data_IF_517365465263
#
_entry.id   IF_517365465263
#
_cell.length_a   1.000
_cell.length_b   1.000
_cell.length_c   1.000
_cell.angle_alpha   90.00
_cell.angle_beta   90.00
_cell.angle_gamma   90.00
#
_symmetry.space_group_name_H-M   'P 1'
#
loop_
_entity.id
_entity.type
_entity.pdbx_description
1 polymer ?
2 non-polymer ?
3 non-polymer ?
4 non-polymer ?
5 water ?
#
# COMPACT_ATOMS: atom_id res chain seq x y z
N UNK A 2 -21.08 5.24 8.91
CA UNK A 2 -19.59 5.21 9.07
C UNK A 2 -19.06 3.92 8.46
N UNK A 3 -18.06 4.08 7.60
CA UNK A 3 -17.39 2.99 6.93
C UNK A 3 -16.75 2.04 7.94
N UNK A 4 -16.96 0.74 7.72
CA UNK A 4 -16.27 -0.27 8.47
C UNK A 4 -15.16 -0.85 7.60
N UNK A 5 -13.94 -0.92 8.13
CA UNK A 5 -12.80 -1.50 7.47
C UNK A 5 -12.41 -2.76 8.22
N UNK A 6 -12.30 -3.89 7.53
CA UNK A 6 -11.96 -5.17 8.15
C UNK A 6 -10.51 -5.53 7.87
N UNK A 7 -9.80 -5.86 8.96
CA UNK A 7 -8.45 -6.36 8.89
C UNK A 7 -7.62 -5.85 10.05
N UNK A 8 -6.42 -6.45 10.29
CA UNK A 8 -5.54 -5.93 11.32
C UNK A 8 -4.98 -4.57 10.94
N UNK A 9 -4.80 -3.72 11.94
CA UNK A 9 -4.16 -2.42 11.75
C UNK A 9 -2.73 -2.57 11.22
N UNK A 10 -2.05 -3.67 11.55
CA UNK A 10 -0.67 -3.85 11.10
C UNK A 10 -0.56 -4.35 9.67
N UNK A 11 -1.64 -4.84 9.06
CA UNK A 11 -1.48 -5.50 7.77
C UNK A 11 -1.45 -4.51 6.62
N UNK A 12 -0.68 -4.87 5.57
CA UNK A 12 -0.45 -3.99 4.45
C UNK A 12 -1.72 -3.54 3.74
N UNK A 13 -2.60 -4.46 3.34
CA UNK A 13 -3.70 -4.04 2.46
C UNK A 13 -4.76 -3.27 3.25
N UNK A 14 -5.09 -3.63 4.52
CA UNK A 14 -5.92 -2.74 5.30
C UNK A 14 -5.30 -1.34 5.45
N UNK A 15 -3.98 -1.28 5.68
CA UNK A 15 -3.32 0.02 5.78
C UNK A 15 -3.43 0.85 4.50
N UNK A 16 -3.38 0.21 3.34
CA UNK A 16 -3.51 0.93 2.10
C UNK A 16 -4.86 1.66 2.07
N UNK A 17 -5.93 0.94 2.44
CA UNK A 17 -7.24 1.52 2.49
C UNK A 17 -7.33 2.65 3.51
N UNK A 18 -6.87 2.38 4.74
CA UNK A 18 -6.96 3.37 5.79
C UNK A 18 -6.19 4.64 5.44
N UNK A 19 -5.05 4.51 4.76
CA UNK A 19 -4.31 5.69 4.36
C UNK A 19 -5.15 6.60 3.45
N UNK A 20 -5.85 6.00 2.49
CA UNK A 20 -6.71 6.78 1.62
C UNK A 20 -7.85 7.44 2.40
N UNK A 21 -8.50 6.68 3.29
CA UNK A 21 -9.59 7.25 4.08
C UNK A 21 -9.09 8.42 4.92
N UNK A 22 -7.91 8.29 5.55
CA UNK A 22 -7.36 9.38 6.34
C UNK A 22 -7.06 10.58 5.46
N UNK A 23 -6.43 10.36 4.31
CA UNK A 23 -6.11 11.48 3.43
C UNK A 23 -7.37 12.24 3.03
N UNK A 24 -8.48 11.50 2.82
CA UNK A 24 -9.72 12.08 2.35
C UNK A 24 -10.65 12.51 3.46
N UNK A 25 -10.23 12.37 4.72
CA UNK A 25 -11.05 12.78 5.86
C UNK A 25 -12.32 11.96 6.04
N UNK A 26 -12.26 10.69 5.67
CA UNK A 26 -13.41 9.80 5.77
C UNK A 26 -13.31 9.06 7.11
N UNK A 27 -14.22 9.28 8.05
CA UNK A 27 -14.13 8.59 9.31
C UNK A 27 -14.57 7.13 9.12
N UNK A 28 -13.91 6.23 9.85
CA UNK A 28 -14.10 4.78 9.72
C UNK A 28 -13.93 4.13 11.08
N UNK A 29 -14.50 2.91 11.14
CA UNK A 29 -14.32 2.03 12.28
C UNK A 29 -13.55 0.81 11.82
N UNK A 30 -12.45 0.50 12.50
CA UNK A 30 -11.67 -0.68 12.20
C UNK A 30 -12.22 -1.87 12.94
N UNK A 31 -12.38 -2.96 12.19
CA UNK A 31 -12.79 -4.24 12.74
C UNK A 31 -11.63 -5.21 12.53
N UNK A 32 -10.91 -5.52 13.59
CA UNK A 32 -9.79 -6.44 13.50
C UNK A 32 -10.29 -7.77 12.97
N UNK A 33 -9.48 -8.38 12.10
CA UNK A 33 -9.66 -9.77 11.66
C UNK A 33 -8.35 -10.46 11.97
N UNK A 34 -8.40 -11.58 12.67
CA UNK A 34 -7.18 -12.15 13.20
C UNK A 34 -6.57 -13.12 12.20
N UNK A 35 -5.72 -12.59 11.33
CA UNK A 35 -5.02 -13.35 10.33
C UNK A 35 -4.11 -14.39 10.98
N UNK A 36 -3.56 -14.08 12.16
CA UNK A 36 -2.66 -15.00 12.83
C UNK A 36 -3.35 -16.34 13.09
N UNK A 37 -4.64 -16.31 13.42
CA UNK A 37 -5.37 -17.50 13.77
C UNK A 37 -6.23 -17.99 12.62
N UNK A 38 -6.16 -17.39 11.42
CA UNK A 38 -6.90 -17.89 10.29
C UNK A 38 -8.37 -17.50 10.27
N UNK A 39 -8.76 -16.44 11.00
CA UNK A 39 -10.15 -16.00 11.03
C UNK A 39 -10.69 -15.69 9.63
N UNK A 40 -9.83 -15.19 8.77
CA UNK A 40 -10.24 -14.79 7.44
C UNK A 40 -10.65 -15.96 6.56
N UNK A 41 -10.32 -17.19 6.98
CA UNK A 41 -10.64 -18.37 6.17
C UNK A 41 -11.88 -19.09 6.66
N UNK A 42 -12.53 -18.58 7.72
CA UNK A 42 -13.65 -19.28 8.31
C UNK A 42 -14.95 -18.76 7.71
N UNK A 43 -16.06 -19.54 7.83
CA UNK A 43 -17.26 -19.18 7.08
C UNK A 43 -17.82 -17.75 7.29
N UNK A 44 -17.80 -17.23 8.54
CA UNK A 44 -18.37 -15.95 8.87
C UNK A 44 -17.66 -14.92 7.97
N UNK A 45 -16.32 -14.92 7.94
CA UNK A 45 -15.60 -13.88 7.19
C UNK A 45 -15.75 -14.09 5.68
N UNK A 46 -15.85 -15.34 5.22
CA UNK A 46 -15.97 -15.60 3.80
C UNK A 46 -17.27 -15.00 3.23
N UNK A 47 -18.31 -14.78 4.06
CA UNK A 47 -19.48 -14.08 3.60
C UNK A 47 -19.16 -12.63 3.24
N UNK A 48 -18.10 -12.07 3.82
CA UNK A 48 -17.73 -10.69 3.55
C UNK A 48 -16.70 -10.60 2.42
N UNK A 49 -15.66 -11.45 2.46
CA UNK A 49 -14.61 -11.44 1.45
C UNK A 49 -14.44 -12.89 1.01
N UNK A 50 -14.99 -13.25 -0.16
CA UNK A 50 -15.15 -14.68 -0.48
C UNK A 50 -13.84 -15.39 -0.83
N UNK A 51 -12.75 -14.63 -1.04
CA UNK A 51 -11.43 -15.19 -1.24
C UNK A 51 -10.67 -15.31 0.09
N UNK A 52 -11.30 -14.97 1.20
CA UNK A 52 -10.65 -15.12 2.49
C UNK A 52 -9.43 -14.27 2.68
N UNK A 53 -9.53 -13.01 2.27
CA UNK A 53 -8.47 -12.03 2.43
C UNK A 53 -9.05 -10.74 2.97
N UNK A 54 -8.17 -9.92 3.55
CA UNK A 54 -8.55 -8.58 4.02
C UNK A 54 -7.84 -7.53 3.16
N UNK A 55 -8.42 -6.33 2.96
CA UNK A 55 -9.62 -5.84 3.62
C UNK A 55 -10.89 -6.03 2.81
N UNK A 56 -11.99 -5.80 3.52
CA UNK A 56 -13.30 -5.51 2.94
C UNK A 56 -13.78 -4.23 3.62
N UNK A 57 -14.59 -3.44 2.91
CA UNK A 57 -15.26 -2.31 3.53
C UNK A 57 -16.77 -2.49 3.40
N UNK A 58 -17.47 -2.03 4.43
CA UNK A 58 -18.91 -1.95 4.44
C UNK A 58 -19.27 -0.49 4.72
N UNK A 59 -20.09 0.11 3.86
CA UNK A 59 -20.41 1.54 3.90
C UNK A 59 -21.91 1.62 3.69
N UNK A 60 -22.64 1.60 4.79
CA UNK A 60 -24.08 1.36 4.70
C UNK A 60 -24.32 -0.02 4.10
N UNK A 61 -25.16 -0.12 3.07
CA UNK A 61 -25.44 -1.40 2.44
C UNK A 61 -24.55 -1.59 1.20
N UNK A 62 -23.47 -0.79 1.06
CA UNK A 62 -22.48 -1.05 0.02
C UNK A 62 -21.30 -1.80 0.58
N UNK A 63 -20.87 -2.85 -0.11
CA UNK A 63 -19.75 -3.68 0.31
C UNK A 63 -18.77 -3.77 -0.86
N UNK A 64 -17.48 -3.64 -0.55
CA UNK A 64 -16.45 -3.61 -1.60
C UNK A 64 -15.19 -4.26 -1.02
N UNK A 65 -14.49 -5.05 -1.83
CA UNK A 65 -13.19 -5.55 -1.46
C UNK A 65 -12.22 -5.28 -2.63
N UNK A 66 -10.98 -5.76 -2.45
CA UNK A 66 -9.78 -5.44 -3.27
C UNK A 66 -9.32 -4.04 -2.94
N UNK A 67 -8.20 -3.97 -2.20
CA UNK A 67 -7.71 -2.72 -1.67
C UNK A 67 -7.59 -1.61 -2.72
N UNK A 68 -7.12 -1.93 -3.93
CA UNK A 68 -6.92 -0.88 -4.93
C UNK A 68 -8.23 -0.44 -5.55
N UNK A 69 -9.25 -1.30 -5.58
CA UNK A 69 -10.59 -0.86 -5.95
C UNK A 69 -11.18 0.09 -4.89
N UNK A 70 -10.94 -0.26 -3.64
CA UNK A 70 -11.46 0.54 -2.54
C UNK A 70 -10.83 1.94 -2.54
N UNK A 71 -9.48 2.05 -2.69
CA UNK A 71 -8.91 3.37 -2.65
C UNK A 71 -9.33 4.21 -3.85
N UNK A 72 -9.54 3.60 -5.03
CA UNK A 72 -10.09 4.35 -6.15
C UNK A 72 -11.48 4.88 -5.85
N UNK A 73 -12.31 4.05 -5.21
CA UNK A 73 -13.69 4.42 -4.90
C UNK A 73 -13.72 5.64 -3.98
N UNK A 74 -12.98 5.60 -2.87
CA UNK A 74 -13.03 6.68 -1.92
C UNK A 74 -12.35 7.94 -2.46
N UNK A 75 -11.30 7.78 -3.27
CA UNK A 75 -10.68 8.96 -3.89
C UNK A 75 -11.67 9.65 -4.82
N UNK A 76 -12.56 8.89 -5.48
CA UNK A 76 -13.57 9.49 -6.36
C UNK A 76 -14.78 10.00 -5.58
N UNK A 77 -15.21 9.24 -4.58
CA UNK A 77 -16.41 9.63 -3.86
C UNK A 77 -16.17 10.96 -3.15
N UNK A 78 -14.95 11.18 -2.68
CA UNK A 78 -14.58 12.40 -2.00
C UNK A 78 -13.58 13.22 -2.81
N UNK A 79 -13.65 13.22 -4.14
CA UNK A 79 -12.69 13.92 -4.98
C UNK A 79 -12.57 15.38 -4.53
N UNK A 80 -13.68 16.09 -4.29
CA UNK A 80 -13.59 17.55 -4.20
C UNK A 80 -13.20 18.02 -2.78
N UNK A 81 -12.83 17.08 -1.92
CA UNK A 81 -12.30 17.26 -0.57
C UNK A 81 -10.85 16.79 -0.42
N UNK A 82 -10.01 17.52 0.29
CA UNK A 82 -8.68 17.03 0.57
C UNK A 82 -7.84 16.93 -0.69
N UNK A 83 -6.79 16.11 -0.68
CA UNK A 83 -5.88 16.09 -1.83
C UNK A 83 -6.49 15.44 -3.06
N UNK A 84 -6.16 16.02 -4.20
CA UNK A 84 -6.51 15.34 -5.42
C UNK A 84 -5.58 14.14 -5.59
N UNK A 85 -6.12 12.93 -5.38
CA UNK A 85 -5.37 11.67 -5.44
C UNK A 85 -5.49 10.98 -6.79
N UNK A 86 -6.40 11.42 -7.66
CA UNK A 86 -6.66 10.70 -8.91
C UNK A 86 -6.00 11.30 -10.15
N UNK A 87 -5.73 12.61 -10.11
CA UNK A 87 -5.42 13.39 -11.30
C UNK A 87 -6.67 14.04 -11.88
N UNK A 88 -6.45 15.08 -12.69
CA UNK A 88 -7.56 15.85 -13.27
C UNK A 88 -7.92 15.40 -14.68
N UNK A 89 -6.96 15.48 -15.60
CA UNK A 89 -7.25 15.13 -16.99
C UNK A 89 -7.23 13.62 -17.13
N UNK A 90 -7.81 13.10 -18.22
CA UNK A 90 -7.78 11.65 -18.41
C UNK A 90 -6.33 11.17 -18.52
N UNK A 91 -5.45 11.97 -19.12
CA UNK A 91 -4.05 11.57 -19.23
C UNK A 91 -3.36 11.55 -17.87
N UNK A 92 -3.65 12.51 -17.01
CA UNK A 92 -3.11 12.50 -15.66
C UNK A 92 -3.63 11.28 -14.87
N UNK A 93 -4.91 11.02 -15.02
CA UNK A 93 -5.51 9.89 -14.35
C UNK A 93 -4.87 8.60 -14.84
N UNK A 94 -4.54 8.54 -16.14
CA UNK A 94 -3.93 7.33 -16.71
C UNK A 94 -2.55 7.07 -16.12
N UNK A 95 -1.78 8.14 -15.88
CA UNK A 95 -0.45 7.99 -15.29
C UNK A 95 -0.54 7.52 -13.83
N UNK A 96 -1.55 7.97 -13.09
CA UNK A 96 -1.83 7.43 -11.76
C UNK A 96 -2.12 5.95 -11.87
N UNK A 97 -3.01 5.59 -12.80
CA UNK A 97 -3.34 4.18 -12.98
C UNK A 97 -2.15 3.35 -13.38
N UNK A 98 -1.29 3.88 -14.26
CA UNK A 98 -0.09 3.14 -14.66
C UNK A 98 0.79 2.82 -13.45
N UNK A 99 1.05 3.82 -12.62
CA UNK A 99 1.92 3.60 -11.48
C UNK A 99 1.26 2.80 -10.36
N UNK A 100 -0.09 2.79 -10.27
CA UNK A 100 -0.78 1.80 -9.42
C UNK A 100 -0.54 0.38 -9.93
N UNK A 101 -0.64 0.22 -11.25
CA UNK A 101 -0.43 -1.08 -11.87
C UNK A 101 1.01 -1.56 -11.66
N UNK A 102 1.99 -0.64 -11.75
CA UNK A 102 3.40 -0.95 -11.48
C UNK A 102 3.55 -1.39 -10.01
N UNK A 103 2.91 -0.63 -9.10
CA UNK A 103 2.94 -1.00 -7.69
C UNK A 103 2.39 -2.41 -7.50
N UNK A 104 1.25 -2.67 -8.13
CA UNK A 104 0.47 -3.87 -7.83
C UNK A 104 1.10 -5.17 -8.33
N UNK A 105 1.98 -5.10 -9.32
CA UNK A 105 2.60 -6.31 -9.84
C UNK A 105 4.13 -6.23 -9.73
N UNK A 106 4.75 -5.39 -10.56
CA UNK A 106 6.20 -5.34 -10.59
C UNK A 106 6.81 -5.16 -9.20
N UNK A 107 6.27 -4.20 -8.44
CA UNK A 107 6.77 -3.93 -7.11
C UNK A 107 6.26 -4.92 -6.06
N UNK A 108 4.94 -4.96 -5.89
CA UNK A 108 4.38 -5.68 -4.75
C UNK A 108 4.59 -7.20 -4.85
N UNK A 109 4.64 -7.77 -6.05
CA UNK A 109 4.85 -9.22 -6.09
C UNK A 109 6.19 -9.58 -5.44
N UNK A 110 7.19 -8.73 -5.67
CA UNK A 110 8.51 -8.96 -5.07
C UNK A 110 8.52 -8.60 -3.59
N UNK A 111 7.98 -7.44 -3.24
CA UNK A 111 8.03 -7.05 -1.84
C UNK A 111 7.26 -8.04 -0.97
N UNK A 112 6.04 -8.44 -1.39
CA UNK A 112 5.29 -9.43 -0.60
C UNK A 112 6.11 -10.70 -0.44
N UNK A 113 6.60 -11.26 -1.53
CA UNK A 113 7.38 -12.48 -1.47
C UNK A 113 8.47 -12.31 -0.40
N UNK A 114 9.25 -11.20 -0.44
CA UNK A 114 10.34 -10.98 0.49
C UNK A 114 9.85 -10.92 1.92
N UNK A 115 8.84 -10.08 2.17
CA UNK A 115 8.33 -9.91 3.53
C UNK A 115 7.74 -11.22 4.05
N UNK A 116 7.05 -11.99 3.21
CA UNK A 116 6.49 -13.26 3.64
C UNK A 116 7.60 -14.18 4.14
N UNK A 117 8.71 -14.29 3.42
CA UNK A 117 9.78 -15.20 3.79
C UNK A 117 10.54 -14.65 5.00
N UNK A 118 10.80 -13.33 5.04
CA UNK A 118 11.72 -12.77 6.02
C UNK A 118 11.02 -12.50 7.33
N UNK A 119 9.75 -12.10 7.26
CA UNK A 119 9.01 -11.60 8.41
C UNK A 119 7.85 -12.51 8.82
N UNK A 120 6.98 -12.88 7.87
CA UNK A 120 5.78 -13.62 8.22
C UNK A 120 6.10 -15.05 8.67
N UNK A 121 6.92 -15.78 7.90
CA UNK A 121 7.15 -17.20 8.15
C UNK A 121 7.91 -17.40 9.46
N UNK A 122 8.97 -16.65 9.81
CA UNK A 122 9.58 -16.84 11.13
C UNK A 122 8.64 -16.65 12.31
N UNK A 123 7.65 -15.77 12.17
CA UNK A 123 6.68 -15.60 13.24
C UNK A 123 5.79 -16.82 13.45
N UNK A 124 5.70 -17.73 12.49
CA UNK A 124 4.94 -18.94 12.73
C UNK A 124 5.86 -20.16 12.80
N UNK A 125 7.16 -19.92 13.06
CA UNK A 125 8.08 -21.00 13.38
C UNK A 125 8.65 -21.70 12.14
N UNK A 126 8.56 -21.03 10.97
CA UNK A 126 9.11 -21.57 9.73
C UNK A 126 10.28 -20.71 9.26
N UNK A 127 11.32 -21.38 8.79
CA UNK A 127 12.47 -20.69 8.27
C UNK A 127 12.10 -20.20 6.88
N UNK A 128 12.48 -18.97 6.60
CA UNK A 128 12.37 -18.47 5.25
C UNK A 128 13.45 -19.09 4.38
N UNK A 129 13.19 -19.00 3.08
CA UNK A 129 14.11 -19.50 2.07
C UNK A 129 14.99 -18.33 1.63
N UNK A 130 16.17 -18.21 2.24
CA UNK A 130 17.04 -17.07 2.01
C UNK A 130 17.52 -16.99 0.57
N UNK A 131 17.76 -18.14 -0.07
CA UNK A 131 18.19 -18.15 -1.46
C UNK A 131 17.10 -17.54 -2.36
N UNK A 132 15.85 -17.91 -2.07
CA UNK A 132 14.69 -17.39 -2.81
C UNK A 132 14.57 -15.88 -2.58
N UNK A 133 14.72 -15.45 -1.31
CA UNK A 133 14.68 -14.03 -0.99
C UNK A 133 15.73 -13.27 -1.78
N UNK A 134 16.93 -13.84 -1.90
CA UNK A 134 17.98 -13.25 -2.69
C UNK A 134 17.52 -13.01 -4.13
N UNK A 135 16.90 -14.02 -4.72
CA UNK A 135 16.46 -13.86 -6.09
C UNK A 135 15.45 -12.71 -6.20
N UNK A 136 14.55 -12.57 -5.22
CA UNK A 136 13.58 -11.47 -5.24
C UNK A 136 14.29 -10.13 -5.11
N UNK A 137 15.26 -10.06 -4.23
CA UNK A 137 16.00 -8.83 -4.02
C UNK A 137 16.65 -8.36 -5.31
N UNK A 138 17.32 -9.29 -6.01
CA UNK A 138 18.01 -8.88 -7.21
C UNK A 138 17.03 -8.39 -8.29
N UNK A 139 15.85 -9.02 -8.38
CA UNK A 139 14.82 -8.52 -9.29
C UNK A 139 14.34 -7.15 -8.88
N UNK A 140 14.17 -6.96 -7.57
CA UNK A 140 13.64 -5.71 -7.05
C UNK A 140 14.61 -4.55 -7.25
N UNK A 141 15.91 -4.80 -7.22
CA UNK A 141 16.84 -3.73 -7.52
C UNK A 141 16.59 -3.21 -8.94
N UNK A 142 16.35 -4.13 -9.89
CA UNK A 142 16.13 -3.73 -11.27
C UNK A 142 14.81 -2.96 -11.41
N UNK A 143 13.76 -3.37 -10.70
CA UNK A 143 12.51 -2.63 -10.69
C UNK A 143 12.75 -1.23 -10.13
N UNK A 144 13.45 -1.13 -9.00
CA UNK A 144 13.64 0.16 -8.36
C UNK A 144 14.58 1.06 -9.14
N UNK A 145 15.44 0.52 -10.00
CA UNK A 145 16.19 1.39 -10.90
C UNK A 145 15.29 2.16 -11.85
N UNK A 146 14.16 1.57 -12.25
CA UNK A 146 13.19 2.25 -13.09
C UNK A 146 12.52 3.37 -12.30
N UNK A 147 12.18 3.10 -11.02
CA UNK A 147 11.62 4.10 -10.13
C UNK A 147 12.57 5.29 -10.00
N UNK A 148 13.86 5.01 -9.80
CA UNK A 148 14.83 6.07 -9.62
C UNK A 148 14.89 6.97 -10.85
N UNK A 149 14.90 6.34 -12.03
CA UNK A 149 14.88 7.10 -13.28
C UNK A 149 13.63 7.98 -13.34
N UNK A 150 12.45 7.42 -13.01
CA UNK A 150 11.24 8.19 -13.03
C UNK A 150 11.29 9.39 -12.11
N UNK A 151 11.74 9.16 -10.88
CA UNK A 151 11.77 10.19 -9.85
C UNK A 151 12.88 11.22 -10.10
N UNK A 152 13.81 10.95 -11.02
CA UNK A 152 14.75 11.96 -11.44
C UNK A 152 14.03 13.00 -12.30
N UNK A 153 12.93 12.60 -12.97
CA UNK A 153 12.19 13.40 -13.95
C UNK A 153 10.92 14.01 -13.38
N UNK A 154 10.36 13.45 -12.32
CA UNK A 154 9.08 13.83 -11.79
C UNK A 154 9.16 13.79 -10.27
N UNK A 155 8.54 14.75 -9.56
CA UNK A 155 8.69 14.78 -8.12
C UNK A 155 8.10 13.52 -7.49
N UNK A 156 6.89 13.17 -7.94
CA UNK A 156 6.21 11.97 -7.49
C UNK A 156 6.05 11.01 -8.67
N UNK A 157 5.48 9.83 -8.43
CA UNK A 157 5.50 8.81 -9.48
C UNK A 157 4.64 9.18 -10.69
N UNK A 158 3.45 9.75 -10.46
CA UNK A 158 2.49 9.97 -11.54
C UNK A 158 2.51 11.41 -12.03
N UNK A 159 3.40 12.25 -11.52
CA UNK A 159 3.43 13.65 -11.86
C UNK A 159 4.01 14.45 -10.71
N UNK A 160 3.78 15.76 -10.73
CA UNK A 160 4.46 16.62 -9.77
C UNK A 160 3.75 16.66 -8.41
N UNK A 161 2.63 15.93 -8.23
CA UNK A 161 1.93 15.92 -6.96
C UNK A 161 1.70 14.49 -6.48
N UNK A 162 1.49 14.38 -5.17
CA UNK A 162 1.20 13.09 -4.53
C UNK A 162 -0.17 12.59 -5.00
N UNK A 163 -0.22 11.29 -5.34
CA UNK A 163 -1.46 10.68 -5.81
C UNK A 163 -1.62 9.30 -5.18
N UNK A 164 -2.70 8.62 -5.57
CA UNK A 164 -2.89 7.23 -5.20
C UNK A 164 -1.69 6.37 -5.53
N UNK A 165 -1.02 6.66 -6.64
CA UNK A 165 0.12 5.86 -7.04
C UNK A 165 1.18 5.83 -5.94
N UNK A 166 1.49 6.97 -5.36
CA UNK A 166 2.47 7.01 -4.28
C UNK A 166 1.92 6.37 -3.02
N UNK A 167 0.68 6.76 -2.68
CA UNK A 167 0.02 6.29 -1.47
C UNK A 167 0.05 4.76 -1.39
N UNK A 168 -0.23 4.09 -2.52
CA UNK A 168 -0.36 2.65 -2.53
C UNK A 168 0.90 1.92 -2.11
N UNK A 169 2.08 2.59 -2.25
CA UNK A 169 3.33 1.98 -1.86
C UNK A 169 3.62 2.07 -0.36
N UNK A 170 2.91 2.92 0.39
CA UNK A 170 3.31 3.21 1.78
C UNK A 170 3.45 1.96 2.63
N UNK A 171 2.42 1.08 2.71
CA UNK A 171 2.48 0.03 3.72
C UNK A 171 3.57 -1.00 3.48
N UNK A 172 3.69 -1.48 2.24
CA UNK A 172 4.66 -2.54 1.96
C UNK A 172 6.07 -1.99 2.03
N UNK A 173 6.28 -0.76 1.53
CA UNK A 173 7.62 -0.20 1.56
C UNK A 173 8.11 -0.08 3.00
N UNK A 174 7.21 0.31 3.93
CA UNK A 174 7.65 0.45 5.31
C UNK A 174 8.16 -0.90 5.83
N UNK A 175 7.43 -1.98 5.57
CA UNK A 175 7.89 -3.31 5.98
C UNK A 175 9.24 -3.65 5.32
N UNK A 176 9.38 -3.34 4.03
CA UNK A 176 10.60 -3.66 3.29
C UNK A 176 11.83 -3.06 3.96
N UNK A 177 11.72 -1.79 4.36
CA UNK A 177 12.88 -1.04 4.83
C UNK A 177 13.08 -1.09 6.33
N UNK A 178 12.15 -1.71 7.07
CA UNK A 178 12.23 -1.87 8.53
C UNK A 178 12.34 -3.35 8.84
N UNK A 179 11.21 -4.03 9.01
CA UNK A 179 11.20 -5.40 9.47
C UNK A 179 11.98 -6.33 8.55
N UNK A 180 11.93 -6.13 7.22
CA UNK A 180 12.62 -7.03 6.31
C UNK A 180 14.11 -6.74 6.19
N UNK A 181 14.56 -5.62 6.76
CA UNK A 181 15.99 -5.31 6.78
C UNK A 181 16.62 -4.90 5.44
N UNK A 182 15.78 -4.48 4.50
CA UNK A 182 16.24 -4.17 3.16
C UNK A 182 16.13 -2.66 2.86
N UNK A 183 16.40 -1.83 3.88
CA UNK A 183 16.40 -0.40 3.68
C UNK A 183 17.37 0.07 2.61
N UNK A 184 18.46 -0.67 2.37
CA UNK A 184 19.39 -0.23 1.34
C UNK A 184 18.74 -0.08 -0.03
N UNK A 185 17.67 -0.83 -0.30
CA UNK A 185 17.02 -0.75 -1.60
C UNK A 185 16.52 0.65 -1.86
N UNK A 186 16.05 1.32 -0.81
CA UNK A 186 15.63 2.72 -0.92
C UNK A 186 16.81 3.67 -0.72
N UNK A 187 17.64 3.45 0.30
CA UNK A 187 18.71 4.37 0.63
C UNK A 187 19.76 4.45 -0.47
N UNK A 188 19.98 3.39 -1.22
CA UNK A 188 20.94 3.38 -2.30
C UNK A 188 20.58 4.32 -3.46
N UNK A 189 19.30 4.71 -3.55
CA UNK A 189 18.73 5.43 -4.69
C UNK A 189 18.29 6.81 -4.24
N UNK A 190 19.04 7.86 -4.59
CA UNK A 190 18.83 9.14 -3.93
C UNK A 190 17.44 9.73 -4.14
N UNK A 191 16.92 9.73 -5.37
CA UNK A 191 15.60 10.30 -5.57
C UNK A 191 14.52 9.45 -4.90
N UNK A 192 14.65 8.12 -4.95
CA UNK A 192 13.73 7.22 -4.30
C UNK A 192 13.74 7.44 -2.79
N UNK A 193 14.94 7.60 -2.22
CA UNK A 193 15.02 7.82 -0.77
C UNK A 193 14.31 9.09 -0.37
N UNK A 194 14.55 10.18 -1.11
CA UNK A 194 13.89 11.44 -0.80
C UNK A 194 12.38 11.33 -0.95
N UNK A 195 11.92 10.64 -1.99
CA UNK A 195 10.48 10.40 -2.17
C UNK A 195 9.93 9.65 -0.96
N UNK A 196 10.61 8.60 -0.51
CA UNK A 196 10.15 7.82 0.62
C UNK A 196 10.07 8.65 1.88
N UNK A 197 11.11 9.42 2.17
CA UNK A 197 11.09 10.21 3.40
C UNK A 197 10.01 11.29 3.34
N UNK A 198 9.70 11.78 2.14
CA UNK A 198 8.58 12.69 1.98
C UNK A 198 7.23 12.01 2.23
N UNK A 199 6.90 10.98 1.44
CA UNK A 199 5.55 10.44 1.52
C UNK A 199 5.28 9.81 2.88
N UNK A 200 6.28 9.16 3.48
CA UNK A 200 6.09 8.51 4.75
C UNK A 200 6.08 9.47 5.93
N UNK A 201 6.30 10.77 5.70
CA UNK A 201 6.15 11.79 6.72
C UNK A 201 4.84 12.53 6.63
N UNK A 202 3.96 12.18 5.68
CA UNK A 202 2.69 12.85 5.60
C UNK A 202 1.87 12.63 6.86
N UNK A 203 1.12 13.65 7.32
CA UNK A 203 0.39 13.52 8.56
C UNK A 203 -0.55 12.34 8.58
N UNK A 204 -1.26 12.02 7.49
CA UNK A 204 -2.19 10.89 7.54
C UNK A 204 -1.47 9.59 7.80
N UNK A 205 -0.30 9.41 7.17
CA UNK A 205 0.49 8.22 7.36
C UNK A 205 1.03 8.12 8.77
N UNK A 206 1.53 9.23 9.31
CA UNK A 206 2.02 9.23 10.68
C UNK A 206 0.91 8.85 11.67
N UNK A 207 -0.31 9.35 11.43
CA UNK A 207 -1.44 9.01 12.30
C UNK A 207 -1.72 7.51 12.27
N UNK A 208 -1.70 6.94 11.06
CA UNK A 208 -1.97 5.52 10.89
C UNK A 208 -0.86 4.71 11.54
N UNK A 209 0.41 5.14 11.38
CA UNK A 209 1.49 4.40 12.01
C UNK A 209 1.45 4.51 13.54
N UNK A 210 0.96 5.65 14.04
CA UNK A 210 0.76 5.75 15.49
C UNK A 210 -0.25 4.73 15.98
N UNK A 211 -1.36 4.55 15.24
CA UNK A 211 -2.37 3.55 15.59
C UNK A 211 -1.79 2.15 15.56
N UNK A 212 -1.03 1.86 14.49
CA UNK A 212 -0.56 0.49 14.26
C UNK A 212 0.63 0.11 15.12
N UNK A 213 1.35 1.09 15.68
CA UNK A 213 2.54 0.83 16.47
C UNK A 213 3.84 0.81 15.67
N UNK A 214 3.89 1.54 14.55
CA UNK A 214 5.07 1.64 13.71
C UNK A 214 5.61 3.07 13.65
X LIG B 1 -5.52 -8.34 -3.91
X LIG B 1 -5.96 -8.19 -2.49
X LIG B 1 -6.20 -6.71 -2.15
X LIG B 1 -7.12 -6.42 -1.32
X LIG B 1 -5.43 -5.88 -2.71
X LIG B 1 -4.88 -8.78 -1.59
X LIG B 1 -5.40 -8.90 -0.18
X LIG B 1 -4.39 -9.63 0.69
X LIG B 1 -3.44 -10.25 0.23
X LIG B 1 -4.56 -9.51 1.99
X LIG B 1 -3.69 -10.07 2.97
X LIG B 1 -4.35 -11.28 3.62
X LIG B 1 -5.55 -11.27 3.87
X LIG B 1 -3.33 -9.00 4.02
X LIG B 1 -2.25 -7.70 3.37
X LIG B 1 -3.53 -12.25 3.97
X LIG B 1 -3.98 -13.47 4.59
X LIG B 1 -4.32 -14.60 3.62
X LIG B 1 -4.81 -15.62 4.13
X LIG B 1 -4.10 -14.40 2.40
X LIG B 1 -5.38 -7.52 -4.28
X LIG B 1 -4.76 -8.83 -3.96
X LIG B 1 -6.17 -8.77 -4.39
X LIG B 1 -6.79 -8.69 -2.36
X LIG B 1 -4.09 -8.20 -1.61
X LIG B 1 -4.61 -9.66 -1.93
X LIG B 1 -6.24 -9.40 -0.18
X LIG B 1 -5.56 -8.02 0.20
X LIG B 1 -5.25 -9.07 2.29
X LIG B 1 -2.86 -10.37 2.53
X LIG B 1 -2.89 -9.43 4.78
X LIG B 1 -4.16 -8.59 4.33
X LIG B 1 -2.16 -7.04 4.37
X LIG B 1 -2.68 -12.15 3.83
X LIG B 1 -4.76 -13.29 5.14
X LIG B 1 -3.27 -13.80 5.18
X LIG C 1 -0.45 -14.86 5.24
X LIG C 1 -0.28 -13.55 5.58
X LIG C 1 -0.60 -13.15 6.87
X LIG C 1 -0.45 -11.84 7.20
X LIG C 1 -0.68 -11.41 8.47
X LIG C 1 0.04 -10.89 6.29
X LIG C 1 0.13 -9.43 6.66
X LIG C 1 0.18 -12.64 4.64
X LIG C 1 0.33 -11.32 5.01
X LIG C 1 0.89 -10.49 4.06
X LIG C 1 1.51 -9.25 4.59
X LIG C 1 0.44 -8.55 5.46
X LIG C 1 0.91 -7.28 5.88
X LIG C 1 2.11 -8.50 3.43
X LIG C 1 1.33 -8.16 2.35
X LIG C 1 1.90 -7.53 1.25
X LIG C 1 1.21 -7.21 0.11
X LIG C 1 3.24 -7.14 1.30
X LIG C 1 3.84 -6.49 0.25
X LIG C 1 4.00 -7.46 2.40
X LIG C 1 3.43 -8.14 3.47
X LIG C 1 -0.22 -14.98 4.43
X LIG C 1 -0.92 -13.77 7.50
X LIG C 1 -0.48 -10.58 8.51
X LIG C 1 0.83 -9.30 7.34
X LIG C 1 -0.73 -9.14 7.05
X LIG C 1 0.41 -12.94 3.77
X LIG C 1 2.25 -9.53 5.18
X LIG C 1 -0.38 -8.43 4.93
X LIG C 1 1.65 -7.38 6.27
X LIG C 1 0.44 -8.45 2.30
X LIG C 1 0.40 -7.45 0.18
X LIG C 1 3.28 -6.39 -0.39
X LIG C 1 4.91 -7.20 2.44
X LIG C 1 3.95 -8.33 4.22
X LIG D 1 8.63 5.53 -16.64
X LIG E 1 -2.45 -7.66 -4.23
X LIG F 1 24.04 -15.89 -1.42
X LIG G 1 -2.04 -3.32 16.41
X LIG H 1 -9.58 -7.47 -0.46
#
# INVERSE_FOLDING_TARGET
MVVKVYGPAVAVCPQRVMACLLEKGVEFDLVHVDLDSGEQKLPEFLLKQPFGQVPVVEDGDFKLFESRAIIRYYAAKYEDRGPNLLGNTLEEKALVDQWLEIEAHNFNDLVFNIVFQVVILPRIGQQGDSELVRTYEEKLEKVLDVYEKRLSKSKYLAGDSFTLADLSHLPATRYLVNEAGLGHLVKDRKKLNAWWEDISSRPAWKKLMNLAGF
GSH N1 CA1 C1 O11 O12 CB1 CG1 CD1 OE1 N2 CA2 C2 O2 CB2 SG2 N3 CA3 C3 O31 O32 HN11 H3 HN12 HA1 HB12 HB13 HG12 HG13 HN2 HA2 HB22 HB23 HSG HN3 HA31 HA32
M5O OAB CAT CAK CAY OAG CBD CAP CAN CBC OAR CBF CBE OAQ CBA CAO CAV OAD CAU OAC CAI CAJ H1 H2 H3 H4 H5 H6 H7 H8 H9 H10 H11 H12 H13 H14
NA NA
NA NA
NA NA
NA NA
NA NA
#
